data_IF_946504355180
#
_entry.id   IF_946504355180
#
_cell.length_a   1.000
_cell.length_b   1.000
_cell.length_c   1.000
_cell.angle_alpha   90.00
_cell.angle_beta   90.00
_cell.angle_gamma   90.00
#
_symmetry.space_group_name_H-M   'P 1'
#
loop_
_entity.id
_entity.type
_entity.pdbx_description
1 polymer ?
#
# COMPACT_ATOMS: atom_id res chain seq x y z
N UNK A 1 15.90 75.05 -19.77
CA UNK A 1 15.44 73.44 -19.17
C UNK A 1 15.12 72.62 -20.34
N UNK A 2 15.86 71.42 -20.83
CA UNK A 2 15.64 70.48 -21.54
C UNK A 2 16.39 69.37 -20.58
N UNK A 3 15.23 67.83 -20.01
CA UNK A 3 15.77 67.22 -19.43
C UNK A 3 16.49 66.34 -20.35
N UNK A 4 17.53 65.34 -19.75
CA UNK A 4 18.57 64.94 -20.35
C UNK A 4 17.97 63.45 -20.32
N UNK A 5 17.37 62.61 -21.90
CA UNK A 5 16.77 61.77 -22.05
C UNK A 5 18.29 61.20 -22.94
N UNK A 6 18.86 60.46 -22.38
CA UNK A 6 20.32 60.23 -23.36
C UNK A 6 20.96 58.65 -22.52
N UNK A 7 20.25 57.76 -21.74
CA UNK A 7 20.91 56.72 -20.85
C UNK A 7 20.50 55.51 -21.27
N UNK A 8 19.07 55.94 -21.75
CA UNK A 8 18.03 54.53 -22.00
C UNK A 8 18.50 53.83 -23.60
N UNK A 9 19.00 54.18 -24.65
CA UNK A 9 19.32 53.54 -25.71
C UNK A 9 20.15 53.49 -26.16
N UNK A 10 21.34 53.09 -24.99
CA UNK A 10 22.75 53.02 -25.63
C UNK A 10 22.66 51.36 -25.97
N UNK A 11 23.14 50.63 -26.69
CA UNK A 11 23.64 49.34 -27.51
C UNK A 11 23.85 48.65 -26.56
N UNK A 12 24.56 48.67 -25.40
CA UNK A 12 25.56 48.36 -24.30
C UNK A 12 24.11 48.14 -23.25
N UNK A 13 22.97 48.77 -22.95
CA UNK A 13 21.87 48.47 -22.07
C UNK A 13 21.01 47.50 -22.80
N UNK A 14 20.62 47.28 -24.15
CA UNK A 14 19.92 46.20 -25.13
C UNK A 14 20.50 45.19 -24.65
N UNK A 15 21.42 44.73 -24.67
CA UNK A 15 22.39 43.87 -25.07
C UNK A 15 22.39 43.17 -23.12
N UNK A 16 22.62 44.10 -22.09
CA UNK A 16 22.28 43.78 -20.97
C UNK A 16 21.08 43.33 -20.54
N UNK A 17 19.92 43.78 -20.78
CA UNK A 17 18.43 43.56 -20.72
C UNK A 17 18.12 42.35 -21.88
N UNK A 18 18.15 41.70 -23.24
CA UNK A 18 18.17 40.88 -23.86
C UNK A 18 18.72 39.72 -23.06
N UNK A 19 20.13 39.94 -22.46
CA UNK A 19 21.29 38.93 -21.61
C UNK A 19 20.11 38.56 -20.14
N UNK A 20 19.62 39.77 -19.59
CA UNK A 20 18.97 39.39 -18.61
C UNK A 20 17.53 38.65 -18.97
N UNK A 21 17.00 39.41 -19.90
CA UNK A 21 15.36 38.19 -20.65
C UNK A 21 16.00 36.93 -20.61
N UNK A 22 17.13 37.11 -21.25
CA UNK A 22 17.36 35.34 -21.48
C UNK A 22 17.72 34.28 -20.61
N UNK A 23 18.39 34.94 -19.94
CA UNK A 23 18.57 34.38 -18.16
C UNK A 23 17.33 34.55 -17.37
N UNK A 24 16.27 35.51 -16.99
CA UNK A 24 15.29 34.87 -16.91
C UNK A 24 14.74 33.71 -17.19
N UNK A 25 14.12 33.72 -18.46
CA UNK A 25 13.62 32.68 -19.45
C UNK A 25 14.04 31.38 -18.66
N UNK A 26 15.27 31.38 -19.20
CA UNK A 26 16.46 29.75 -18.69
C UNK A 26 15.91 29.99 -17.32
N UNK A 27 15.76 30.64 -15.99
CA UNK A 27 15.85 30.15 -14.85
C UNK A 27 14.09 29.96 -14.42
N UNK A 28 13.02 30.62 -15.50
CA UNK A 28 11.73 29.91 -15.71
C UNK A 28 11.65 28.71 -15.83
N UNK A 29 12.38 28.23 -17.18
CA UNK A 29 12.32 26.95 -17.58
C UNK A 29 12.50 26.04 -16.48
N UNK A 30 13.98 26.01 -15.43
CA UNK A 30 14.13 25.54 -14.87
C UNK A 30 13.08 25.42 -13.32
N UNK A 31 12.01 26.30 -13.05
CA UNK A 31 11.21 26.08 -12.06
C UNK A 31 9.81 25.93 -12.76
N UNK A 32 9.78 24.43 -12.93
CA UNK A 32 8.61 24.20 -12.90
C UNK A 32 7.97 23.47 -11.35
N UNK A 33 7.08 24.38 -10.95
CA UNK A 33 6.44 24.14 -9.67
C UNK A 33 6.13 22.75 -9.67
N UNK A 34 6.40 21.67 -9.06
CA UNK A 34 6.33 20.13 -9.12
C UNK A 34 4.63 20.40 -8.43
N UNK A 35 3.80 20.18 -9.37
CA UNK A 35 2.17 20.16 -8.19
C UNK A 35 2.34 19.47 -7.26
N UNK A 36 2.20 19.74 -5.98
CA UNK A 36 2.02 18.60 -4.89
C UNK A 36 0.63 18.27 -5.24
N UNK A 37 0.51 17.22 -5.34
CA UNK A 37 -1.00 16.11 -5.68
C UNK A 37 -1.19 15.86 -4.39
N UNK A 38 -2.03 16.91 -3.68
CA UNK A 38 -3.03 16.43 -2.62
C UNK A 38 -3.53 15.25 -2.81
N UNK A 39 -2.73 14.02 -1.57
CA UNK A 39 -3.07 13.08 -1.55
C UNK A 39 -4.84 12.86 -0.87
N UNK A 40 -5.78 12.35 -1.95
CA UNK A 40 -6.49 11.94 -1.63
C UNK A 40 -6.93 10.86 0.21
N UNK A 41 -6.98 11.67 1.04
CA UNK A 41 -6.92 10.91 2.35
C UNK A 41 -8.77 10.14 2.17
N UNK A 42 -8.33 8.66 2.06
CA UNK A 42 -9.42 7.73 2.00
C UNK A 42 -9.95 7.56 3.79
N UNK A 43 -11.22 7.54 3.69
CA UNK A 43 -12.19 6.82 5.11
C UNK A 43 -11.66 5.82 4.82
N UNK A 44 -10.91 5.52 6.52
CA UNK A 44 -11.40 4.68 6.88
C UNK A 44 -12.94 3.93 7.19
N UNK A 45 -13.10 2.61 6.54
CA UNK A 45 -14.30 2.08 7.22
C UNK A 45 -14.39 0.99 7.90
N UNK A 46 -13.35 0.14 7.76
CA UNK A 46 -13.29 -1.10 8.82
C UNK A 46 -11.97 -1.01 9.30
N UNK A 47 -11.33 -1.53 10.87
CA UNK A 47 -9.83 -1.81 11.29
C UNK A 47 -9.63 -3.31 11.19
N UNK A 48 -8.92 -3.87 10.94
CA UNK A 48 -8.29 -5.56 10.80
C UNK A 48 -6.75 -5.39 11.45
N UNK A 49 -6.90 -6.96 12.50
CA UNK A 49 -5.24 -7.02 12.54
C UNK A 49 -4.90 -8.18 12.36
N UNK A 50 -3.69 -8.49 11.92
CA UNK A 50 -2.73 -9.68 12.23
C UNK A 50 -1.56 -9.36 13.30
N UNK A 51 -1.76 -10.71 14.21
CA UNK A 51 -1.05 -10.80 15.21
C UNK A 51 0.17 -11.86 14.09
N UNK A 52 1.66 -11.60 14.14
CA UNK A 52 2.67 -12.27 13.58
C UNK A 52 3.93 -13.00 14.46
N UNK A 53 4.03 -14.24 13.88
CA UNK A 53 4.89 -15.12 14.45
C UNK A 53 5.97 -15.47 13.69
N UNK A 54 7.49 -14.90 13.84
CA UNK A 54 8.37 -15.54 13.26
C UNK A 54 9.25 -16.51 13.74
N UNK A 55 9.47 -17.87 13.21
CA UNK A 55 9.83 -19.13 13.87
C UNK A 55 9.43 -19.26 15.46
N UNK A 56 8.03 -19.23 16.00
CA UNK A 56 6.82 -19.61 17.19
C UNK A 56 7.12 -18.30 17.44
N UNK A 57 7.84 -17.57 17.96
CA UNK A 57 7.91 -16.59 18.87
C UNK A 57 7.17 -15.03 18.47
N UNK A 58 6.52 -14.68 18.89
CA UNK A 58 5.38 -13.16 18.81
C UNK A 58 6.55 -12.19 18.31
N UNK A 59 6.10 -11.61 17.37
CA UNK A 59 6.82 -10.40 16.75
C UNK A 59 6.23 -9.47 17.05
N UNK A 60 5.17 -9.29 16.64
CA UNK A 60 4.18 -7.87 16.88
C UNK A 60 2.39 -8.58 15.91
N UNK A 61 1.86 -6.92 16.15
CA UNK A 61 0.50 -6.82 15.40
C UNK A 61 0.78 -5.81 14.56
N UNK A 62 0.36 -6.55 13.18
CA UNK A 62 0.11 -5.45 12.32
C UNK A 62 -1.13 -4.93 12.22
N UNK A 63 -1.95 -3.25 12.37
CA UNK A 63 -3.24 -2.61 11.83
C UNK A 63 -3.35 -2.43 11.04
N UNK A 64 -4.64 -2.92 10.07
CA UNK A 64 -4.60 -2.28 8.84
C UNK A 64 -6.43 -1.51 8.98
N UNK A 65 -6.09 -0.55 8.06
CA UNK A 65 -7.25 0.18 8.13
C UNK A 65 -8.20 0.01 6.54
N UNK A 66 -9.00 -0.17 6.20
CA UNK A 66 -9.72 -0.41 5.13
C UNK A 66 -10.34 0.40 4.53
N UNK A 67 -10.60 0.66 3.17
CA UNK A 67 -11.29 1.55 2.14
C UNK A 67 -12.15 1.21 1.69
N UNK A 68 -13.23 0.67 3.04
CA UNK A 68 -14.94 0.16 2.32
C UNK A 68 -15.48 0.72 1.33
N UNK A 69 -15.12 2.33 0.96
CA UNK A 69 -16.12 3.23 0.49
C UNK A 69 -15.83 3.24 -1.20
N UNK A 70 -14.39 2.95 -1.46
CA UNK A 70 -13.71 3.05 -2.84
C UNK A 70 -13.91 1.13 -2.99
N UNK A 71 -13.82 0.31 -2.38
CA UNK A 71 -13.71 -1.02 -2.68
C UNK A 71 -14.60 -1.87 -1.79
N UNK A 72 -15.46 -1.85 -1.61
CA UNK A 72 -16.45 -2.66 -0.75
C UNK A 72 -16.13 -4.16 -0.49
N UNK A 73 -16.46 -4.33 -2.23
CA UNK A 73 -16.06 -6.50 -2.16
C UNK A 73 -14.64 -6.66 -1.68
N UNK A 74 -13.68 -5.97 -2.08
CA UNK A 74 -12.60 -6.12 -1.51
C UNK A 74 -12.30 -6.68 -0.55
N UNK A 75 -13.01 -5.02 -0.07
CA UNK A 75 -12.39 -4.81 1.63
C UNK A 75 -13.27 -5.85 2.47
N UNK A 76 -14.86 -6.07 2.19
CA UNK A 76 -15.40 -7.34 2.63
C UNK A 76 -14.44 -8.64 2.47
N UNK A 77 -14.01 -8.99 1.43
CA UNK A 77 -13.09 -10.18 1.03
C UNK A 77 -12.31 -10.38 2.39
N UNK A 78 -11.41 -9.32 2.27
CA UNK A 78 -10.26 -9.12 3.43
C UNK A 78 -10.79 -9.45 5.21
N UNK A 79 -12.06 -8.51 4.94
CA UNK A 79 -12.47 -8.12 6.34
C UNK A 79 -12.52 -10.15 6.44
N UNK A 80 -13.60 -10.63 6.33
CA UNK A 80 -14.38 -11.48 6.48
C UNK A 80 -13.02 -12.84 6.37
N UNK A 81 -12.06 -12.71 5.75
CA UNK A 81 -10.94 -13.42 5.79
C UNK A 81 -9.87 -13.68 7.13
N UNK A 82 -10.14 -11.90 7.28
CA UNK A 82 -9.11 -11.93 8.78
C UNK A 82 -10.30 -12.49 9.84
N UNK A 83 -11.37 -12.33 10.51
CA UNK A 83 -12.53 -12.88 11.11
C UNK A 83 -12.61 -14.74 10.59
N UNK A 84 -12.74 -14.67 10.02
CA UNK A 84 -12.78 -16.32 9.89
C UNK A 84 -14.59 -16.39 9.80
N UNK A 85 -15.20 -15.55 9.90
CA UNK A 85 -16.86 -16.23 10.06
C UNK A 85 -17.77 -16.10 9.33
N UNK A 86 -17.01 -16.77 8.27
CA UNK A 86 -17.25 -17.76 6.85
C UNK A 86 -16.77 -19.72 6.97
N UNK A 87 -16.16 -19.91 8.27
CA UNK A 87 -16.03 -21.27 8.60
C UNK A 87 -15.33 -21.78 7.43
N UNK A 88 -15.68 -22.44 6.66
CA UNK A 88 -15.75 -23.43 5.38
C UNK A 88 -16.37 -23.44 4.45
N UNK A 89 -15.75 -23.11 3.34
CA UNK A 89 -16.42 -23.74 2.01
C UNK A 89 -16.91 -25.00 1.84
N UNK A 90 -17.92 -25.43 0.55
CA UNK A 90 -18.36 -26.47 0.59
C UNK A 90 -17.45 -27.71 -0.11
N UNK A 91 -15.83 -26.93 -0.46
CA UNK A 91 -14.81 -27.61 -1.02
C UNK A 91 -14.00 -28.39 0.56
N UNK A 92 -13.96 -27.39 1.35
CA UNK A 92 -13.40 -27.57 2.80
C UNK A 92 -12.52 -26.66 3.13
N UNK A 93 -12.04 -25.96 1.86
CA UNK A 93 -11.57 -24.58 2.19
C UNK A 93 -11.53 -24.11 3.40
N UNK A 94 -10.85 -23.67 4.47
CA UNK A 94 -10.86 -22.72 5.82
C UNK A 94 -10.69 -21.53 4.78
N UNK A 95 -11.90 -20.58 5.60
CA UNK A 95 -12.32 -19.19 4.47
C UNK A 95 -11.39 -18.26 6.06
N UNK A 96 -10.12 -18.80 6.58
CA UNK A 96 -9.18 -17.93 7.57
C UNK A 96 -8.11 -17.79 7.07
N UNK A 97 -7.33 -16.20 7.39
CA UNK A 97 -5.88 -16.08 7.92
C UNK A 97 -5.21 -16.78 8.54
N UNK A 98 -6.00 -17.23 10.10
CA UNK A 98 -5.06 -17.70 11.38
C UNK A 98 -4.59 -18.99 10.53
N UNK A 99 -3.42 -18.79 10.58
CA UNK A 99 -2.57 -20.45 10.67
C UNK A 99 -1.78 -19.76 9.32
N UNK A 100 -1.72 -18.97 8.30
CA UNK A 100 -1.31 -18.88 6.92
C UNK A 100 0.27 -17.90 7.58
N UNK A 101 0.87 -18.73 6.29
CA UNK A 101 2.29 -18.05 6.44
C UNK A 101 2.26 -16.51 5.35
N UNK A 102 3.21 -15.83 5.70
CA UNK A 102 4.02 -15.10 4.34
C UNK A 102 4.73 -15.56 3.65
N UNK A 103 4.79 -16.34 2.46
CA UNK A 103 4.99 -17.65 1.81
C UNK A 103 5.82 -16.39 0.90
N UNK A 104 5.97 -15.15 0.55
CA UNK A 104 6.45 -14.67 -0.03
C UNK A 104 7.30 -12.99 -0.09
N UNK A 105 8.35 -13.01 0.63
CA UNK A 105 9.21 -11.42 1.46
C UNK A 105 10.16 -11.09 0.54
N UNK A 106 9.87 -10.21 -0.28
CA UNK A 106 11.20 -9.21 -1.29
C UNK A 106 11.55 -8.00 -0.78
N UNK A 107 12.74 -7.69 0.64
CA UNK A 107 13.44 -6.92 0.79
C UNK A 107 13.51 -5.60 -0.33
N UNK A 108 12.69 -4.64 0.20
CA UNK A 108 12.94 -3.43 -0.55
C UNK A 108 11.73 -3.28 -1.85
N UNK A 109 10.57 -3.84 -1.07
CA UNK A 109 9.74 -4.23 -2.16
C UNK A 109 8.41 -4.25 -1.46
N UNK A 110 8.20 -5.69 -1.21
CA UNK A 110 6.86 -5.69 0.00
C UNK A 110 6.95 -7.33 0.58
N UNK A 111 5.98 -7.87 1.50
CA UNK A 111 5.97 -8.94 2.12
C UNK A 111 4.62 -9.66 2.16
N UNK A 112 4.22 -10.36 1.20
CA UNK A 112 2.89 -11.64 0.75
C UNK A 112 2.63 -12.56 1.36
N UNK A 113 0.97 -12.61 1.62
CA UNK A 113 0.84 -13.72 2.53
C UNK A 113 -0.67 -14.16 1.82
N UNK A 114 -1.20 -14.92 2.47
CA UNK A 114 -2.93 -14.70 2.37
C UNK A 114 -3.39 -15.88 1.63
N UNK A 115 -2.40 -16.95 1.16
CA UNK A 115 -2.56 -18.49 0.52
C UNK A 115 -3.16 -19.32 1.36
N UNK A 116 -4.48 -19.48 1.89
CA UNK A 116 -5.61 -20.35 2.44
C UNK A 116 -5.45 -21.52 2.16
N UNK A 117 -5.04 -21.53 1.13
CA UNK A 117 -5.27 -23.26 0.21
C UNK A 117 -4.65 -23.81 0.52
N UNK A 118 -3.21 -23.71 0.10
CA UNK A 118 -1.73 -24.56 -0.09
C UNK A 118 -0.31 -23.61 0.50
N UNK A 119 -1.26 -22.52 1.13
CA UNK A 119 0.50 -21.89 1.98
C UNK A 119 1.66 -21.78 1.28
N UNK A 120 1.59 -21.99 0.34
CA UNK A 120 2.98 -21.28 -0.68
C UNK A 120 2.52 -20.74 -2.13
N UNK A 121 1.59 -19.77 -1.86
CA UNK A 121 1.64 -19.15 -2.65
C UNK A 121 0.82 -19.48 -4.45
N UNK A 122 0.45 -20.63 -4.42
CA UNK A 122 -0.41 -21.09 -5.68
C UNK A 122 -1.99 -21.41 -5.74
N UNK A 123 -2.47 -21.28 -4.24
CA UNK A 123 -3.93 -21.05 -4.39
C UNK A 123 -4.35 -19.74 -4.33
N UNK A 124 -5.69 -19.92 -4.51
CA UNK A 124 -6.49 -18.09 -5.31
C UNK A 124 -7.62 -18.82 -4.83
N UNK A 125 -8.19 -18.16 -3.86
CA UNK A 125 -9.29 -18.81 -3.42
C UNK A 125 -10.21 -17.34 -2.60
N UNK A 126 -11.05 -16.80 -3.30
CA UNK A 126 -11.71 -15.64 -2.32
C UNK A 126 -13.01 -15.81 -1.01
N UNK A 127 -13.62 -15.25 -0.61
CA UNK A 127 -14.48 -16.02 0.25
C UNK A 127 -16.24 -15.59 -0.64
N UNK A 128 -15.99 -15.09 -1.70
CA UNK A 128 -17.12 -15.00 -2.71
C UNK A 128 -16.81 -17.26 -3.59
N UNK A 129 -16.17 -17.61 -3.37
CA UNK A 129 -15.37 -19.13 -4.62
C UNK A 129 -15.00 -18.28 -5.40
N UNK A 130 -13.72 -19.18 -5.35
CA UNK A 130 -12.74 -18.91 -6.49
C UNK A 130 -12.11 -17.75 -6.68
N UNK A 131 -12.14 -16.97 -7.92
CA UNK A 131 -11.86 -15.83 -7.65
C UNK A 131 -12.72 -14.37 -8.27
N UNK A 132 -12.45 -13.29 -7.83
CA UNK A 132 -13.19 -11.83 -8.39
C UNK A 132 -12.60 -10.81 -8.83
N UNK A 133 -13.03 -10.36 -9.45
CA UNK A 133 -13.32 -9.25 -10.40
C UNK A 133 -12.40 -7.89 -10.05
N UNK A 134 -11.14 -7.21 -10.87
CA UNK A 134 -11.00 -6.20 -10.39
C UNK A 134 -11.96 -4.82 -9.59
N UNK A 135 -12.16 -4.18 -8.75
CA UNK A 135 -12.81 -3.92 -8.46
C UNK A 135 -12.94 -2.05 -9.10
N UNK A 136 -11.79 -1.37 -8.89
CA UNK A 136 -10.89 -0.46 -9.53
C UNK A 136 -9.75 -0.34 -9.12
N UNK A 137 -9.32 0.73 -9.30
CA UNK A 137 -7.76 1.20 -9.52
C UNK A 137 -7.29 2.47 -9.17
N UNK A 138 -8.29 3.12 -8.29
CA UNK A 138 -8.29 4.64 -8.22
C UNK A 138 -7.23 5.27 -7.24
N UNK A 139 -7.13 3.90 -6.57
CA UNK A 139 -5.85 3.93 -5.05
C UNK A 139 -4.55 3.55 -5.51
N UNK A 140 -3.79 4.08 -5.27
CA UNK A 140 -2.23 4.19 -5.70
C UNK A 140 -1.50 3.75 -5.35
N UNK A 141 -0.32 2.74 -5.03
CA UNK A 141 0.87 2.19 -4.00
C UNK A 141 1.87 3.72 -4.03
N UNK A 142 1.41 4.42 -3.15
CA UNK A 142 2.03 5.78 -2.93
C UNK A 142 2.98 5.75 -2.09
N UNK A 143 2.91 4.95 -1.11
CA UNK A 143 3.63 5.14 0.18
C UNK A 143 4.27 3.70 0.76
N UNK A 144 5.03 3.08 1.49
CA UNK A 144 5.09 2.18 2.39
C UNK A 144 4.12 1.75 3.37
N UNK A 145 3.70 0.55 3.16
CA UNK A 145 1.75 0.52 4.46
C UNK A 145 0.94 0.03 3.46
N UNK A 146 0.89 0.43 2.52
CA UNK A 146 -0.24 -0.01 1.15
C UNK A 146 -0.42 -1.56 1.05
N UNK A 147 -1.57 -2.13 1.33
CA UNK A 147 -2.06 -2.90 1.16
C UNK A 147 -3.10 -3.13 -0.02
N UNK A 148 -2.66 -4.42 -0.39
CA UNK A 148 -3.13 -5.14 -1.96
C UNK A 148 -3.40 -5.97 -2.79
N UNK A 149 -4.07 -6.55 -3.65
CA UNK A 149 -4.43 -7.62 -3.81
C UNK A 149 -3.41 -8.01 -5.03
N UNK A 150 -2.93 -9.75 -4.55
CA UNK A 150 -2.39 -10.19 -5.46
C UNK A 150 -3.72 -10.93 -6.24
N UNK A 151 -3.04 -11.07 -7.82
CA UNK A 151 -3.97 -11.78 -8.93
C UNK A 151 -3.13 -12.85 -9.79
N UNK A 152 -3.34 -13.29 -11.21
CA UNK A 152 -2.61 -14.17 -11.62
C UNK A 152 -3.04 -13.39 -13.19
N UNK A 153 -3.45 -11.71 -13.09
CA UNK A 153 -3.90 -11.37 -14.38
C UNK A 153 -5.47 -10.41 -13.98
N UNK A 154 -5.63 -10.08 -15.17
CA UNK A 154 -6.44 -9.61 -15.00
C UNK A 154 -7.81 -10.01 -14.07
N UNK A 155 -8.75 -9.51 -13.35
CA UNK A 155 -10.08 -10.17 -12.59
C UNK A 155 -9.70 -11.23 -11.71
N UNK A 156 -8.54 -11.34 -11.40
CA UNK A 156 -8.51 -12.76 -10.48
C UNK A 156 -7.72 -12.60 -8.74
N UNK A 157 -8.53 -11.81 -8.17
CA UNK A 157 -8.47 -11.60 -7.25
C UNK A 157 -8.77 -12.56 -6.45
N UNK A 158 -8.10 -13.09 -5.16
CA UNK A 158 -8.90 -14.34 -4.17
C UNK A 158 -8.67 -13.85 -3.05
N UNK A 159 -7.79 -14.25 -2.41
CA UNK A 159 -7.37 -14.42 -1.19
C UNK A 159 -5.40 -13.71 -0.20
N UNK A 160 -4.98 -13.81 -1.31
CA UNK A 160 -3.65 -13.83 -1.47
C UNK A 160 -3.69 -11.41 -1.69
N UNK A 161 -2.78 -11.34 -0.96
CA UNK A 161 -2.54 -9.97 -0.62
C UNK A 161 -0.95 -9.82 -0.30
N UNK A 162 -0.75 -8.47 -0.79
CA UNK A 162 0.61 -8.14 -0.08
C UNK A 162 0.86 -6.30 0.74
N UNK A 163 1.68 -6.23 1.67
CA UNK A 163 2.10 -5.27 2.33
C UNK A 163 3.16 -4.72 1.46
N UNK A 164 2.99 -3.58 1.18
CA UNK A 164 4.38 -2.54 0.59
C UNK A 164 5.46 -1.88 1.61
N UNK A 165 6.89 -2.12 1.32
CA UNK A 165 7.75 -1.67 2.23
C UNK A 165 8.81 -0.54 1.56
N UNK A 166 8.15 -0.02 0.67
CA UNK A 166 8.56 0.95 -0.73
C UNK A 166 6.93 1.33 -1.24
N UNK A 167 7.49 3.02 -2.09
CA UNK A 167 6.42 3.18 -3.19
C UNK A 167 7.03 2.21 -4.70
N UNK A 168 5.49 1.85 -4.60
CA UNK A 168 5.76 0.62 -5.91
C UNK A 168 4.76 1.05 -6.85
N UNK A 169 4.87 2.27 -7.40
CA UNK A 169 3.73 2.94 -8.11
C UNK A 169 3.70 2.24 -9.79
N UNK A 170 4.77 1.06 -9.92
CA UNK A 170 4.75 0.72 -11.66
C UNK A 170 3.63 -0.76 -11.13
N UNK A 171 2.95 -0.82 -9.69
CA UNK A 171 1.86 -2.09 -9.84
C UNK A 171 0.59 -1.02 -10.05
N UNK A 172 0.40 0.46 -10.16
CA UNK A 172 -0.92 1.24 -10.25
C UNK A 172 -1.52 0.44 -11.49
N UNK A 173 -2.63 -0.06 -11.62
CA UNK A 173 -3.49 0.09 -12.47
C UNK A 173 -3.60 -1.51 -12.89
N UNK A 174 -2.81 -2.33 -12.44
CA UNK A 174 -1.98 -3.67 -11.66
C UNK A 174 -3.17 -4.68 -10.66
N UNK A 175 -2.85 -4.39 -9.73
CA UNK A 175 -3.29 -4.81 -8.39
C UNK A 175 -3.95 -3.46 -7.67
N UNK A 176 -5.14 -4.11 -7.13
CA UNK A 176 -6.38 -3.60 -6.41
C UNK A 176 -6.20 -3.10 -5.35
N UNK A 177 -5.50 -1.91 -5.07
CA UNK A 177 -5.07 -1.38 -3.65
C UNK A 177 -6.60 -1.40 -2.52
N UNK A 178 -6.65 -2.05 -1.69
CA UNK A 178 -7.53 -1.92 -0.55
C UNK A 178 -7.76 -1.28 1.09
N UNK A 179 -6.39 -1.03 1.36
CA UNK A 179 -6.04 -0.45 2.66
C UNK A 179 -4.59 -0.14 3.08
N UNK A 180 -4.19 0.42 4.22
CA UNK A 180 -2.89 0.59 4.20
C UNK A 180 -2.68 0.38 6.03
N UNK A 181 -1.23 -0.05 6.25
CA UNK A 181 -1.05 -0.48 8.09
C UNK A 181 -1.34 1.16 8.48
N UNK A 182 -2.05 1.61 9.18
CA UNK A 182 -2.50 2.18 10.38
C UNK A 182 -1.10 1.88 11.59
N UNK A 183 -1.03 0.93 11.92
CA UNK A 183 -0.32 0.66 13.61
C UNK A 183 0.29 -0.64 13.00
N UNK A 184 1.77 -0.82 13.76
CA UNK A 184 2.41 -2.07 13.36
C UNK A 184 3.56 -1.81 12.12
N UNK A 185 3.64 -0.93 11.30
CA UNK A 185 4.92 -0.55 10.23
C UNK A 185 5.93 -1.81 10.78
N UNK A 186 6.86 -0.95 11.85
CA UNK A 186 8.24 -1.61 12.62
C UNK A 186 7.60 -3.42 12.43
N UNK A 187 6.68 -3.76 12.72
CA UNK A 187 6.34 -5.02 12.38
C UNK A 187 6.78 -5.58 11.10
N UNK A 188 6.11 -5.40 10.06
CA UNK A 188 6.16 -5.02 8.95
C UNK A 188 7.97 -4.96 8.29
N UNK A 189 8.86 -4.06 8.13
CA UNK A 189 9.95 -4.03 8.62
C UNK A 189 10.51 -4.83 8.86
N UNK A 190 10.66 -5.71 10.80
CA UNK A 190 10.86 -6.49 11.16
C UNK A 190 10.62 -7.78 10.18
N UNK A 191 9.40 -8.04 9.56
CA UNK A 191 9.25 -9.83 8.89
C UNK A 191 10.09 -9.62 7.49
N UNK A 192 9.83 -8.38 7.03
CA UNK A 192 10.92 -7.94 5.89
C UNK A 192 12.23 -8.05 6.15
N UNK A 193 13.29 -7.19 6.74
CA UNK A 193 14.54 -7.90 7.03
C UNK A 193 15.03 -8.70 8.11
N UNK A 194 13.98 -9.14 8.86
CA UNK A 194 14.11 -10.30 9.39
C UNK A 194 14.63 -12.24 8.81
N UNK A 195 13.38 -12.02 7.83
CA UNK A 195 12.53 -13.12 7.31
C UNK A 195 13.06 -12.94 5.58
N UNK A 196 12.90 -11.93 5.00
CA UNK A 196 12.98 -11.50 3.34
C UNK A 196 14.74 -12.33 2.82
N UNK A 197 14.61 -12.29 1.27
CA UNK A 197 15.40 -12.72 0.76
C UNK A 197 14.92 -12.31 -0.63
N UNK A 198 16.17 -11.80 -1.76
CA UNK A 198 15.59 -11.41 -3.13
C UNK A 198 15.21 -12.79 -3.98
N UNK A 199 14.88 -13.79 -3.60
CA UNK A 199 14.37 -14.96 -4.37
C UNK A 199 12.88 -14.46 -3.83
N UNK A 200 13.00 -13.72 -2.79
CA UNK A 200 11.18 -14.10 -2.07
C UNK A 200 10.91 -15.25 -1.63
N UNK A 201 11.51 -16.37 -1.23
CA UNK A 201 11.03 -17.20 -0.20
C UNK A 201 11.66 -17.03 0.90
N UNK A 202 11.00 -17.22 1.65
CA UNK A 202 11.46 -16.07 3.18
C UNK A 202 12.83 -17.32 3.95
N UNK A 203 13.35 -16.87 4.50
CA UNK A 203 14.48 -18.01 4.97
C UNK A 203 14.23 -18.37 6.35
N UNK A 204 13.25 -17.19 7.14
CA UNK A 204 12.27 -17.80 8.53
C UNK A 204 10.95 -18.34 8.37
N UNK A 205 10.18 -18.82 9.10
CA UNK A 205 9.12 -19.43 8.65
C UNK A 205 7.95 -17.90 9.59
N UNK A 206 7.39 -17.24 8.66
CA UNK A 206 6.13 -15.82 9.12
C UNK A 206 4.84 -16.04 9.23
N UNK A 207 4.42 -16.55 10.28
CA UNK A 207 2.96 -16.98 10.09
C UNK A 207 1.90 -15.85 10.85
N UNK A 208 0.71 -15.85 10.30
CA UNK A 208 -0.36 -15.23 10.77
C UNK A 208 -1.05 -16.20 12.42
N UNK A 209 -0.26 -15.85 13.10
CA UNK A 209 -0.47 -16.37 14.53
C UNK A 209 -2.67 -16.27 15.08
N UNK A 210 -2.70 -15.32 14.81
CA UNK A 210 -3.90 -14.31 14.94
C UNK A 210 -4.36 -13.61 13.88
N UNK A 211 -5.70 -13.35 13.54
CA UNK A 211 -6.27 -12.35 12.95
C UNK A 211 -7.66 -12.27 13.33
N UNK A 212 -8.37 -10.82 13.20
CA UNK A 212 -9.72 -10.24 13.15
C UNK A 212 -9.84 -9.19 12.94
N UNK A 213 -11.38 -8.48 13.25
CA UNK A 213 -11.69 -7.35 12.92
C UNK A 213 -11.84 -6.27 14.28
N UNK A 214 -11.33 -5.36 14.19
CA UNK A 214 -11.21 -4.10 15.79
C UNK A 214 -12.94 -3.40 15.75
N UNK A 215 -13.43 -3.96 16.35
CA UNK A 215 -14.68 -3.24 16.58
C UNK A 215 -15.05 -1.34 17.15
N UNK A 216 -15.62 -1.26 16.33
CA UNK A 216 -15.47 0.29 16.54
C UNK A 216 -15.58 0.96 17.43
N UNK A 217 -16.24 0.51 18.40
CA UNK A 217 -16.30 1.14 19.75
C UNK A 217 -14.74 0.98 20.36
N UNK A 218 -13.92 0.13 19.72
CA UNK A 218 -12.59 0.28 20.69
C UNK A 218 -11.53 1.15 19.73
N UNK A 219 -12.33 2.06 18.64
CA UNK A 219 -11.32 2.78 17.74
C UNK A 219 -10.86 3.76 18.46
N UNK A 220 -11.62 4.42 19.53
CA UNK A 220 -11.46 5.78 20.50
C UNK A 220 -10.45 5.31 21.27
N UNK A 221 -10.33 4.33 22.42
CA UNK A 221 -9.55 4.08 23.09
C UNK A 221 -7.99 4.19 23.10
N UNK A 222 -7.44 3.90 21.73
CA UNK A 222 -5.93 4.14 21.17
C UNK A 222 -5.22 5.57 20.66
N UNK A 223 -6.66 6.58 19.92
CA UNK A 223 -6.39 7.66 20.00
C UNK A 223 -6.41 8.52 21.34
N UNK A 224 -6.37 8.27 22.77
CA UNK A 224 -6.36 8.94 23.58
C UNK A 224 -5.44 8.31 24.39
N UNK A 225 -4.60 7.51 24.46
CA UNK A 225 -3.69 7.22 24.75
C UNK A 225 -1.77 7.22 24.37
N UNK A 226 -1.73 7.99 23.09
CA UNK A 226 -0.89 8.27 22.32
C UNK A 226 -0.52 9.97 22.49
#
# INVERSE_FOLDING_TARGET
MRPEISVLIQPRCLLIFLVALVLIFLASSFFQPEEAKVEEAYEITHKVFLDVDIDKQRLGRITIGLYGQVVPRTVENFRALCTGEMGKDANGVVLHYKGTPFHRIIPGFMIQGGDIVYRDGRGNHSMYGGTFRDENFKLKHSHPGVVSMVNSGPDSNGSQFFITTVKTSWLDGEHVVFGSVIEGMDTVYAIEGGAGTYSGKPRKKVIIADSGEIPKSKWDEDSRAS
#
